data_IF_838717668208
#
_entry.id   IF_838717668208
#
_cell.length_a   1.000
_cell.length_b   1.000
_cell.length_c   1.000
_cell.angle_alpha   90.00
_cell.angle_beta   90.00
_cell.angle_gamma   90.00
#
_symmetry.space_group_name_H-M   'P 1'
#
loop_
_entity.id
_entity.type
_entity.pdbx_description
1 polymer ?
#
# COMPACT_ATOMS: atom_id res chain seq x y z
N UNK A 1 -25.54 91.53 -15.78
CA UNK A 1 -25.85 89.93 -16.91
C UNK A 1 -25.34 88.77 -16.36
N UNK A 2 -25.89 87.65 -15.69
CA UNK A 2 -25.95 86.69 -15.03
C UNK A 2 -25.99 85.65 -15.94
N UNK A 3 -25.34 84.59 -16.29
CA UNK A 3 -25.67 83.40 -16.58
C UNK A 3 -25.80 81.75 -15.84
N UNK A 4 -27.17 81.76 -16.46
CA UNK A 4 -27.52 80.81 -15.97
C UNK A 4 -27.02 79.32 -16.01
N UNK A 5 -26.64 78.46 -14.94
CA UNK A 5 -25.74 76.84 -15.34
C UNK A 5 -27.22 76.14 -15.08
N UNK A 6 -27.74 75.43 -15.63
CA UNK A 6 -28.93 74.61 -15.50
C UNK A 6 -27.85 72.99 -15.46
N UNK A 7 -27.83 72.31 -14.42
CA UNK A 7 -27.28 71.42 -13.88
C UNK A 7 -28.18 70.18 -14.30
N UNK A 8 -27.51 69.32 -14.75
CA UNK A 8 -27.77 68.11 -15.01
C UNK A 8 -27.50 67.18 -14.20
N UNK A 9 -28.60 66.13 -13.86
CA UNK A 9 -28.69 65.21 -12.38
C UNK A 9 -28.62 63.79 -13.63
N UNK A 10 -27.24 63.18 -13.17
CA UNK A 10 -27.04 62.13 -13.78
C UNK A 10 -27.78 60.94 -13.31
N UNK A 11 -28.37 60.54 -13.16
CA UNK A 11 -28.93 58.95 -12.00
C UNK A 11 -28.32 57.77 -12.52
N UNK A 12 -27.08 57.13 -11.77
CA UNK A 12 -26.34 56.16 -11.77
C UNK A 12 -27.19 54.55 -11.15
N UNK A 13 -27.83 54.40 -12.58
CA UNK A 13 -28.56 52.66 -11.67
C UNK A 13 -27.02 52.04 -11.67
N UNK A 14 -26.73 51.40 -10.74
CA UNK A 14 -26.23 50.47 -10.46
C UNK A 14 -26.15 49.04 -10.66
N UNK A 15 -25.60 48.71 -11.66
CA UNK A 15 -26.46 47.06 -11.60
C UNK A 15 -25.52 46.31 -10.59
N UNK A 16 -26.25 45.64 -9.40
CA UNK A 16 -25.38 44.56 -8.93
C UNK A 16 -25.87 43.69 -9.50
N UNK A 17 -24.42 42.80 -10.47
CA UNK A 17 -23.73 41.74 -10.58
C UNK A 17 -24.03 40.85 -9.52
N UNK A 18 -24.87 39.83 -8.96
CA UNK A 18 -24.75 38.65 -8.05
C UNK A 18 -23.71 37.66 -9.13
N UNK A 19 -22.81 37.36 -8.99
CA UNK A 19 -22.26 36.58 -9.39
C UNK A 19 -22.48 34.97 -8.91
N UNK A 20 -23.14 33.90 -8.65
CA UNK A 20 -23.99 32.84 -7.99
C UNK A 20 -22.25 31.99 -8.33
N UNK A 21 -21.54 31.77 -6.97
CA UNK A 21 -20.41 30.62 -7.28
C UNK A 21 -21.14 29.44 -7.10
N UNK A 22 -21.55 28.55 -8.24
CA UNK A 22 -21.51 27.45 -7.74
C UNK A 22 -19.90 26.50 -7.60
N UNK A 23 -19.88 26.42 -6.38
CA UNK A 23 -18.87 25.24 -5.93
C UNK A 23 -19.16 24.21 -6.26
N UNK A 24 -18.51 23.81 -7.12
CA UNK A 24 -18.39 22.29 -7.55
C UNK A 24 -17.39 21.83 -6.61
N UNK A 25 -18.26 21.22 -5.56
CA UNK A 25 -17.06 20.14 -4.67
C UNK A 25 -17.48 19.10 -5.46
N UNK A 26 -15.83 18.91 -5.95
CA UNK A 26 -15.24 17.75 -6.36
C UNK A 26 -14.94 16.53 -5.41
N UNK A 27 -15.97 15.75 -5.38
CA UNK A 27 -15.48 14.37 -4.57
C UNK A 27 -14.84 13.88 -5.65
N UNK A 28 -13.60 14.21 -5.41
CA UNK A 28 -12.16 13.03 -5.41
C UNK A 28 -12.83 11.77 -4.99
N UNK A 29 -13.46 10.84 -5.56
CA UNK A 29 -13.86 9.52 -5.48
C UNK A 29 -12.35 8.57 -5.51
N UNK A 30 -11.77 8.37 -4.49
CA UNK A 30 -10.27 7.84 -4.47
C UNK A 30 -10.89 6.28 -4.56
N UNK A 31 -10.67 6.44 -5.74
CA UNK A 31 -10.40 4.26 -6.13
C UNK A 31 -9.84 3.93 -5.08
N UNK A 32 -10.66 3.25 -4.65
CA UNK A 32 -10.18 2.17 -3.52
C UNK A 32 -9.53 1.12 -4.22
N UNK A 33 -8.19 1.02 -4.24
CA UNK A 33 -7.34 -0.03 -5.09
C UNK A 33 -7.84 -1.40 -4.77
N UNK A 34 -8.25 -1.97 -5.23
CA UNK A 34 -8.63 -3.04 -4.62
C UNK A 34 -7.25 -4.23 -4.91
N UNK A 35 -7.61 -5.06 -4.06
CA UNK A 35 -6.67 -6.50 -4.10
C UNK A 35 -6.40 -7.13 -5.38
N UNK A 36 -5.08 -7.24 -5.97
CA UNK A 36 -4.57 -8.03 -7.07
C UNK A 36 -5.71 -9.14 -6.93
N UNK A 37 -6.40 -9.46 -8.14
CA UNK A 37 -7.00 -10.69 -8.87
C UNK A 37 -6.79 -12.14 -8.26
N UNK A 38 -5.75 -12.67 -7.58
CA UNK A 38 -5.00 -13.73 -7.41
C UNK A 38 -5.50 -14.06 -5.77
N UNK A 39 -5.78 -12.43 -5.43
CA UNK A 39 -6.09 -12.83 -3.57
C UNK A 39 -7.85 -12.54 -3.65
N UNK A 40 -8.52 -12.25 -4.96
CA UNK A 40 -9.84 -12.33 -4.65
C UNK A 40 -10.90 -13.72 -3.96
N UNK A 41 -10.48 -14.68 -4.69
CA UNK A 41 -10.50 -15.77 -3.72
C UNK A 41 -10.00 -16.32 -2.09
N UNK A 42 -9.48 -15.45 -1.74
CA UNK A 42 -9.53 -16.29 -0.66
C UNK A 42 -9.72 -15.13 0.75
N UNK A 43 -9.69 -13.42 -0.05
CA UNK A 43 -10.13 -12.29 0.76
C UNK A 43 -10.61 -12.45 1.97
N UNK A 44 -12.25 -13.74 2.31
CA UNK A 44 -12.44 -13.97 3.35
C UNK A 44 -11.64 -15.01 4.42
N UNK A 45 -10.70 -15.84 3.95
CA UNK A 45 -9.71 -16.35 4.40
C UNK A 45 -8.70 -15.57 5.46
N UNK A 46 -7.98 -14.29 4.31
CA UNK A 46 -7.19 -13.38 4.75
C UNK A 46 -8.03 -12.51 6.36
N UNK A 47 -8.83 -12.01 5.86
CA UNK A 47 -10.03 -11.05 7.12
C UNK A 47 -9.55 -11.89 8.20
N UNK A 48 -10.19 -13.40 7.93
CA UNK A 48 -10.15 -14.17 9.38
C UNK A 48 -9.04 -14.71 9.99
N UNK A 49 -7.75 -14.01 9.59
CA UNK A 49 -6.73 -15.12 9.67
C UNK A 49 -5.69 -13.65 10.06
N UNK A 50 -6.38 -12.37 9.96
CA UNK A 50 -5.72 -11.14 10.68
C UNK A 50 -6.11 -11.59 12.13
N UNK A 51 -4.72 -11.19 12.62
CA UNK A 51 -4.94 -10.83 14.30
C UNK A 51 -5.74 -10.10 14.60
N UNK A 52 -5.93 -9.69 15.85
CA UNK A 52 -6.55 -8.81 16.61
C UNK A 52 -5.43 -7.45 16.77
N UNK A 53 -6.23 -6.26 16.13
CA UNK A 53 -5.33 -5.07 16.30
C UNK A 53 -4.38 -4.83 15.12
N UNK A 54 -4.69 -6.25 14.18
CA UNK A 54 -3.63 -6.04 12.83
C UNK A 54 -4.43 -5.64 12.24
N UNK A 55 -3.94 -5.36 10.53
CA UNK A 55 -4.59 -5.35 9.37
C UNK A 55 -3.75 -5.98 8.36
N UNK A 56 -3.93 -6.08 7.30
CA UNK A 56 -3.57 -6.03 6.30
C UNK A 56 -3.44 -5.16 4.84
N UNK A 57 -2.84 -4.99 4.21
CA UNK A 57 -2.69 -4.10 2.81
C UNK A 57 -1.82 -5.52 1.65
N UNK A 58 -2.63 -5.06 0.70
CA UNK A 58 -2.54 -6.30 -0.42
C UNK A 58 -2.12 -5.82 -1.74
N UNK A 59 -1.20 -5.83 -2.30
CA UNK A 59 -0.80 -4.87 -3.47
C UNK A 59 -2.08 -5.14 -4.55
N UNK A 60 -2.43 -4.15 -5.77
CA UNK A 60 -3.31 -4.40 -6.58
C UNK A 60 -3.18 -4.87 -7.70
N UNK A 61 -2.14 -4.95 -7.99
CA UNK A 61 -0.92 -5.87 -8.95
C UNK A 61 -0.32 -6.84 -8.58
N UNK A 62 -0.23 -8.15 -9.22
CA UNK A 62 1.59 -8.89 -8.25
C UNK A 62 1.97 -8.53 -9.60
N UNK A 63 3.39 -8.41 -9.72
CA UNK A 63 4.15 -8.30 -11.27
C UNK A 63 5.60 -9.36 -10.92
N UNK A 64 5.80 -10.31 -11.79
CA UNK A 64 6.57 -11.30 -11.07
C UNK A 64 7.41 -11.10 -12.44
N UNK A 65 8.68 -11.63 -13.05
CA UNK A 65 9.26 -11.92 -14.17
C UNK A 65 9.41 -10.54 -14.91
N UNK A 66 10.61 -10.64 -15.52
CA UNK A 66 10.71 -9.93 -16.90
C UNK A 66 9.42 -10.30 -18.37
N UNK A 67 9.81 -9.52 -19.62
CA UNK A 67 9.16 -10.20 -20.48
C UNK A 67 9.25 -11.56 -20.57
N UNK A 68 7.88 -12.64 -20.64
CA UNK A 68 7.87 -14.12 -20.50
C UNK A 68 7.53 -14.40 -19.12
N UNK A 69 7.01 -12.94 -18.01
CA UNK A 69 7.18 -13.65 -16.46
C UNK A 69 6.38 -14.44 -16.33
N UNK A 70 6.28 -14.85 -14.88
CA UNK A 70 4.89 -16.20 -14.39
C UNK A 70 3.46 -15.33 -14.56
N UNK A 71 2.80 -16.07 -15.07
CA UNK A 71 1.33 -15.32 -14.97
C UNK A 71 0.60 -15.56 -13.36
N UNK A 72 0.13 -14.26 -13.01
CA UNK A 72 -0.27 -14.03 -11.40
C UNK A 72 -1.30 -14.92 -11.33
N UNK A 73 -2.10 -15.37 -12.31
CA UNK A 73 -3.59 -16.39 -12.42
C UNK A 73 -3.31 -17.68 -11.73
N UNK A 74 -1.93 -18.31 -12.22
CA UNK A 74 -2.11 -19.90 -11.63
C UNK A 74 -0.97 -19.34 -10.52
N UNK A 75 -1.12 -18.31 -9.82
CA UNK A 75 -0.07 -18.40 -8.61
C UNK A 75 -1.68 -19.32 -7.17
N UNK A 76 -0.92 -20.02 -6.50
CA UNK A 76 -1.43 -20.53 -5.29
C UNK A 76 -1.54 -19.32 -4.12
N UNK A 77 -2.04 -19.27 -3.34
CA UNK A 77 -1.96 -18.33 -2.24
C UNK A 77 -2.48 -19.11 -1.29
N UNK A 78 -1.45 -19.31 -0.17
CA UNK A 78 -1.03 -19.63 0.91
C UNK A 78 -1.62 -18.58 2.46
N UNK A 79 -2.83 -18.22 3.05
CA UNK A 79 -2.56 -17.99 4.50
C UNK A 79 -1.88 -18.52 5.65
N UNK A 80 -1.35 -17.68 6.26
CA UNK A 80 -0.19 -18.14 7.21
C UNK A 80 -0.33 -17.68 7.96
N UNK A 81 -1.10 -17.86 9.64
CA UNK A 81 -1.28 -16.61 10.44
C UNK A 81 -0.51 -17.42 11.55
N UNK A 82 0.07 -16.64 12.58
CA UNK A 82 0.65 -17.09 13.28
C UNK A 82 0.58 -16.19 14.90
N UNK A 83 0.11 -16.82 15.96
CA UNK A 83 0.22 -16.20 17.09
C UNK A 83 1.17 -15.46 18.16
N UNK A 84 2.10 -16.45 18.27
CA UNK A 84 2.78 -16.02 19.15
C UNK A 84 4.35 -16.08 18.39
N UNK A 85 4.70 -14.98 18.24
CA UNK A 85 4.27 -13.38 17.94
C UNK A 85 2.98 -13.38 16.63
N UNK A 86 2.39 -12.53 16.83
CA UNK A 86 1.42 -12.53 15.60
C UNK A 86 1.49 -11.96 14.85
N UNK A 87 1.14 -12.79 13.73
CA UNK A 87 1.66 -12.34 12.56
C UNK A 87 0.55 -12.68 11.32
N UNK A 88 0.16 -12.19 10.38
CA UNK A 88 0.06 -12.47 9.06
C UNK A 88 0.76 -12.49 8.27
N UNK A 89 1.03 -14.03 7.31
CA UNK A 89 1.91 -14.03 6.45
C UNK A 89 0.55 -14.38 5.16
N UNK A 90 0.86 -14.21 3.67
CA UNK A 90 -0.05 -13.96 2.43
C UNK A 90 1.46 -14.60 1.92
N UNK A 91 1.15 -15.60 1.43
CA UNK A 91 2.48 -16.26 0.94
C UNK A 91 2.15 -16.80 -1.21
N UNK A 92 2.84 -16.47 -1.94
CA UNK A 92 2.56 -17.26 -2.94
C UNK A 92 3.23 -18.30 -3.71
N UNK A 93 3.36 -19.55 -4.45
CA UNK A 93 3.39 -20.24 -4.86
C UNK A 93 3.35 -21.08 -6.27
N UNK A 94 3.91 -21.33 -7.17
CA UNK A 94 3.86 -22.14 -8.14
C UNK A 94 3.61 -23.54 -8.41
N UNK A 95 3.17 -24.51 -7.03
CA UNK A 95 2.59 -25.38 -6.85
C UNK A 95 2.04 -25.56 -5.75
N UNK A 96 1.23 -26.77 -5.55
CA UNK A 96 0.57 -26.84 -4.16
C UNK A 96 1.34 -27.90 -3.71
N UNK A 97 2.48 -28.49 -3.20
CA UNK A 97 2.97 -29.09 -2.49
C UNK A 97 4.04 -28.10 -1.39
N UNK A 98 4.07 -27.84 0.07
CA UNK A 98 4.74 -27.53 0.60
C UNK A 98 6.51 -27.08 0.31
N UNK A 99 6.98 -27.17 -0.47
CA UNK A 99 8.17 -27.04 -0.82
C UNK A 99 8.74 -25.97 -0.73
N UNK A 100 9.92 -25.24 -0.12
CA UNK A 100 10.62 -23.94 -0.60
C UNK A 100 10.90 -23.74 -1.99
N UNK A 101 11.07 -24.61 -2.74
CA UNK A 101 11.23 -24.83 -3.63
C UNK A 101 10.46 -23.72 -4.86
N UNK A 102 9.13 -24.05 -4.22
CA UNK A 102 7.83 -23.40 -4.82
C UNK A 102 7.43 -21.96 -4.84
N UNK A 103 8.15 -21.68 -3.48
CA UNK A 103 7.36 -20.17 -3.01
C UNK A 103 7.71 -18.89 -3.49
N UNK A 104 7.62 -18.19 -4.40
CA UNK A 104 7.16 -17.17 -5.27
C UNK A 104 7.67 -15.63 -4.31
N UNK A 105 7.20 -15.51 -3.46
CA UNK A 105 7.27 -14.77 -2.25
C UNK A 105 6.13 -14.14 -1.43
N UNK A 106 6.14 -13.59 -0.46
CA UNK A 106 5.26 -13.02 0.36
C UNK A 106 5.08 -11.82 0.98
N UNK A 107 3.97 -11.45 1.47
CA UNK A 107 3.41 -10.15 2.13
C UNK A 107 2.81 -10.65 3.45
N UNK A 108 3.70 -9.57 4.55
CA UNK A 108 3.26 -9.92 5.57
C UNK A 108 2.53 -8.59 6.24
N UNK A 109 2.03 -8.67 7.67
CA UNK A 109 1.84 -7.55 8.70
C UNK A 109 1.62 -8.28 9.60
N UNK A 110 2.34 -7.49 10.92
CA UNK A 110 2.42 -7.59 12.47
C UNK A 110 2.03 -6.55 12.77
N UNK A 111 1.49 -6.54 14.30
CA UNK A 111 1.06 -5.33 15.36
C UNK A 111 2.68 -4.88 15.55
N UNK A 112 3.60 -3.21 15.44
CA UNK A 112 4.26 -2.94 15.82
C UNK A 112 4.56 -3.13 17.29
N UNK A 113 3.53 -3.07 18.27
CA UNK A 113 3.85 -3.16 19.93
C UNK A 113 4.48 -5.30 19.81
N UNK A 114 4.63 -5.55 18.57
CA UNK A 114 5.47 -7.41 18.82
C UNK A 114 7.01 -6.75 18.65
N UNK A 115 7.93 -7.14 20.12
CA UNK A 115 8.94 -7.10 20.01
C UNK A 115 9.78 -7.42 18.99
N UNK A 116 9.43 -8.48 18.28
CA UNK A 116 9.82 -9.43 17.41
C UNK A 116 10.08 -8.23 16.10
N UNK A 117 8.51 -7.65 15.62
CA UNK A 117 8.46 -6.80 14.61
C UNK A 117 9.53 -5.69 14.68
N UNK A 118 9.26 -4.83 16.11
CA UNK A 118 10.38 -3.65 16.32
C UNK A 118 12.08 -4.21 16.22
N UNK A 119 12.36 -5.32 16.42
CA UNK A 119 13.73 -5.68 16.29
C UNK A 119 14.31 -5.85 14.84
N UNK A 120 13.16 -6.88 13.78
CA UNK A 120 13.59 -6.94 12.53
C UNK A 120 13.03 -5.33 11.62
N UNK A 121 12.08 -4.33 11.94
CA UNK A 121 12.41 -3.09 11.36
C UNK A 121 13.51 -2.21 11.72
N UNK A 122 14.26 -2.11 12.92
CA UNK A 122 15.25 -1.74 13.34
C UNK A 122 16.43 -2.41 12.30
N UNK A 123 16.55 -3.63 12.59
CA UNK A 123 17.95 -4.35 11.71
C UNK A 123 17.60 -3.62 10.40
N UNK A 124 16.28 -3.83 9.47
CA UNK A 124 15.84 -2.83 8.46
C UNK A 124 16.35 -1.51 8.10
N UNK A 125 16.09 -1.05 8.98
CA UNK A 125 16.47 0.74 9.38
C UNK A 125 18.11 0.54 9.11
N UNK A 126 18.38 0.09 10.21
CA UNK A 126 19.94 -0.12 10.60
C UNK A 126 20.99 -0.60 8.90
N UNK A 127 20.39 -1.65 7.95
CA UNK A 127 21.29 -2.62 6.93
C UNK A 127 21.04 -1.79 5.52
N UNK A 128 19.81 -1.60 5.38
CA UNK A 128 18.48 -1.44 4.16
C UNK A 128 19.06 -0.09 3.00
N UNK A 129 18.30 0.28 2.47
CA UNK A 129 18.31 1.43 1.35
C UNK A 129 16.85 2.08 1.61
N UNK A 130 17.21 3.19 2.03
CA UNK A 130 15.82 4.17 2.37
C UNK A 130 14.85 4.65 1.62
N UNK A 131 13.74 3.81 0.73
CA UNK A 131 13.06 4.36 -0.16
C UNK A 131 11.58 4.93 0.64
N UNK A 132 11.37 6.36 -0.30
CA UNK A 132 9.92 6.74 -0.19
C UNK A 132 8.65 5.92 -0.79
N UNK A 133 7.87 5.25 -0.42
CA UNK A 133 7.09 4.70 -0.65
C UNK A 133 5.93 5.85 -1.22
N UNK A 134 5.59 6.44 0.09
CA UNK A 134 4.51 8.07 0.23
C UNK A 134 5.11 9.13 0.30
N UNK A 135 4.15 10.18 0.42
CA UNK A 135 5.00 11.15 0.92
C UNK A 135 5.17 11.42 2.68
N UNK A 136 3.95 10.36 2.94
CA UNK A 136 4.57 10.16 4.93
C UNK A 136 5.24 8.72 5.00
N UNK A 137 5.05 7.47 4.18
CA UNK A 137 6.04 6.41 4.11
C UNK A 137 6.75 6.19 3.91
N UNK A 138 8.16 5.74 4.71
CA UNK A 138 9.57 5.46 4.44
C UNK A 138 9.62 3.87 4.49
N UNK A 139 10.20 2.74 3.78
CA UNK A 139 10.49 1.95 3.46
C UNK A 139 11.78 0.97 3.75
N UNK A 140 12.18 0.42 4.13
CA UNK A 140 13.86 -0.07 4.07
C UNK A 140 13.97 -1.18 3.55
N UNK A 141 14.74 -1.20 2.47
CA UNK A 141 15.38 -2.46 1.55
C UNK A 141 16.67 -2.85 1.82
N UNK A 142 16.13 -4.06 2.19
CA UNK A 142 17.46 -5.12 1.76
C UNK A 142 17.86 -5.64 0.22
N UNK A 143 18.28 -5.48 -0.54
CA UNK A 143 18.90 -5.74 -1.92
C UNK A 143 19.50 -7.17 -1.67
N UNK A 144 19.20 -8.13 -1.36
CA UNK A 144 20.04 -9.43 -1.31
C UNK A 144 20.71 -9.95 -2.28
N UNK A 145 21.08 -9.15 -3.52
CA UNK A 145 22.35 -8.83 -4.61
C UNK A 145 23.26 -8.67 -4.04
N UNK A 146 22.74 -7.26 -3.07
CA UNK A 146 24.04 -6.33 -2.59
C UNK A 146 24.36 -6.76 -1.05
N UNK A 147 24.17 -7.82 -0.93
CA UNK A 147 24.18 -8.45 0.73
C UNK A 147 25.63 -9.11 1.02
N UNK A 148 26.26 -9.63 2.11
CA UNK A 148 27.62 -9.92 2.08
C UNK A 148 27.21 -10.77 3.02
N UNK A 149 27.12 -12.43 2.90
CA UNK A 149 27.49 -12.91 1.69
C UNK A 149 26.17 -12.65 1.03
N UNK A 150 25.45 -12.93 -0.25
CA UNK A 150 24.48 -12.38 -1.32
C UNK A 150 23.27 -13.45 -0.94
N UNK A 151 22.13 -13.08 -0.53
CA UNK A 151 21.05 -13.75 -1.10
C UNK A 151 20.27 -13.94 -2.15
N UNK A 152 19.39 -14.73 -2.54
CA UNK A 152 18.44 -14.71 -3.16
C UNK A 152 17.35 -13.67 -2.84
N UNK A 153 17.29 -13.64 -1.79
CA UNK A 153 15.70 -12.95 -1.46
C UNK A 153 16.24 -11.53 -1.34
N UNK A 154 15.14 -10.39 -1.70
CA UNK A 154 15.05 -9.38 -1.24
C UNK A 154 14.12 -9.21 -0.21
N UNK A 155 14.01 -8.02 0.73
CA UNK A 155 12.88 -7.39 1.31
C UNK A 155 12.48 -6.01 1.85
N UNK A 156 12.12 -5.58 1.68
CA UNK A 156 11.35 -4.59 1.85
C UNK A 156 10.46 -4.58 3.01
N UNK A 157 10.57 -3.74 3.83
CA UNK A 157 9.79 -3.56 5.56
C UNK A 157 9.51 -2.13 5.69
N UNK A 158 8.13 -1.82 6.12
CA UNK A 158 7.84 -0.08 6.50
C UNK A 158 7.11 -0.55 7.36
N UNK A 159 7.16 1.10 8.27
CA UNK A 159 5.62 1.01 9.10
C UNK A 159 4.85 1.90 8.93
N UNK A 160 3.80 1.41 9.04
CA UNK A 160 2.35 2.53 8.53
C UNK A 160 1.15 2.13 9.54
N UNK A 161 1.02 3.52 10.38
CA UNK A 161 -0.06 3.10 11.30
C UNK A 161 0.86 2.54 12.57
N UNK A 162 -0.14 1.58 12.74
CA UNK A 162 0.75 0.58 14.35
C UNK A 162 0.88 -0.76 13.58
N UNK A 163 1.06 -0.73 12.20
CA UNK A 163 0.87 -2.18 11.75
C UNK A 163 3.24 -2.43 11.37
N UNK A 164 3.40 -3.22 11.09
CA UNK A 164 4.71 -3.53 10.22
C UNK A 164 4.31 -4.35 8.96
N UNK A 165 4.93 -3.72 7.79
CA UNK A 165 4.07 -4.79 6.66
C UNK A 165 5.94 -4.90 6.11
N UNK A 166 5.62 -6.33 5.82
CA UNK A 166 6.93 -6.89 4.69
C UNK A 166 6.60 -7.59 3.87
N UNK A 167 7.68 -7.23 2.58
CA UNK A 167 7.45 -7.81 1.06
C UNK A 167 8.99 -8.84 1.18
N UNK A 168 8.93 -9.92 0.74
CA UNK A 168 10.12 -10.77 0.46
C UNK A 168 9.73 -11.04 -0.66
N UNK A 169 10.89 -11.08 -1.73
CA UNK A 169 10.84 -11.83 -2.87
C UNK A 169 12.04 -12.23 -3.63
N UNK A 170 12.15 -12.76 -5.04
CA UNK A 170 13.49 -13.30 -5.54
C UNK A 170 14.43 -12.10 -5.75
N UNK A 171 15.76 -11.70 -5.47
CA UNK A 171 16.48 -10.82 -5.30
C UNK A 171 16.36 -10.00 -6.42
N UNK A 172 15.76 -10.85 -8.30
CA UNK A 172 16.32 -10.61 -9.34
C UNK A 172 14.75 -9.92 -9.29
N UNK A 173 13.62 -9.64 -8.33
CA UNK A 173 12.34 -9.33 -8.89
C UNK A 173 12.57 -7.67 -7.74
N UNK A 174 13.30 -7.04 -7.68
CA UNK A 174 14.18 -5.70 -6.71
C UNK A 174 12.92 -4.63 -7.36
N UNK A 175 12.74 -4.62 -9.11
CA UNK A 175 11.45 -3.45 -9.32
C UNK A 175 10.42 -3.94 -9.14
N UNK A 176 10.15 -5.25 -9.03
CA UNK A 176 8.59 -5.26 -8.67
C UNK A 176 7.92 -5.44 -7.09
N UNK A 177 9.06 -5.43 -5.93
CA UNK A 177 9.22 -5.18 -4.87
C UNK A 177 8.61 -3.51 -4.71
N UNK A 178 9.36 -2.70 -5.15
CA UNK A 178 9.16 -1.37 -4.70
C UNK A 178 8.21 -1.22 -5.05
N UNK A 179 7.47 -1.75 -6.43
CA UNK A 179 6.44 -1.16 -6.96
C UNK A 179 4.97 -1.69 -5.98
N UNK A 180 5.11 -3.09 -5.79
CA UNK A 180 3.85 -3.48 -5.28
C UNK A 180 3.86 -2.80 -4.04
N UNK A 181 4.87 -2.44 -3.45
CA UNK A 181 5.17 -2.13 -1.97
C UNK A 181 4.77 -0.24 -1.88
N UNK A 182 4.48 0.12 -2.84
CA UNK A 182 4.23 1.49 -3.56
C UNK A 182 2.57 0.91 -3.36
N UNK A 183 1.88 0.89 -3.90
CA UNK A 183 0.58 -0.29 -3.89
C UNK A 183 -0.21 -0.25 -2.89
N UNK A 184 0.40 -1.47 -1.78
CA UNK A 184 0.27 -1.78 -0.49
C UNK A 184 0.48 -0.32 0.50
N UNK A 185 1.28 0.30 0.51
CA UNK A 185 1.57 1.53 0.92
C UNK A 185 0.29 2.79 0.96
N UNK A 186 -0.42 3.12 -0.22
CA UNK A 186 -2.02 3.78 -0.68
C UNK A 186 -2.95 2.63 -0.62
N UNK A 187 -3.19 1.28 -0.40
CA UNK A 187 -4.14 0.26 -0.17
C UNK A 187 -5.38 0.56 0.59
N UNK A 188 -6.08 0.42 0.56
CA UNK A 188 -7.12 0.43 1.93
C UNK A 188 -6.95 -0.59 2.65
N UNK A 189 -6.79 -1.00 4.52
CA UNK A 189 -6.51 -1.91 4.70
C UNK A 189 -7.63 -2.80 4.63
N UNK A 190 -7.12 -4.36 4.82
CA UNK A 190 -8.39 -5.50 5.00
C UNK A 190 -7.95 -5.33 6.34
N UNK A 191 -9.40 -5.70 7.25
CA UNK A 191 -9.48 -5.35 8.74
C UNK A 191 -10.38 -6.88 9.23
N UNK A 192 -9.75 -7.79 10.09
CA UNK A 192 -10.59 -8.59 10.56
C UNK A 192 -12.10 -8.69 10.38
N UNK A 193 -12.63 -9.84 10.24
CA UNK A 193 -14.02 -10.11 10.23
C UNK A 193 -14.07 -10.11 11.85
N UNK A 194 -15.28 -9.19 11.81
CA UNK A 194 -16.09 -8.95 13.29
C UNK A 194 -16.71 -10.22 13.18
N UNK A 195 -16.51 -11.13 14.01
CA UNK A 195 -17.54 -12.15 14.36
C UNK A 195 -18.78 -11.38 15.35
N UNK A 196 -19.93 -11.79 14.79
CA UNK A 196 -21.32 -11.07 15.81
C UNK A 196 -21.40 -11.54 17.11
#
# INVERSE_FOLDING_TARGET
MPFSRQGYLWSRVTFSLSVLSLSIASLTDRAIARPAPVFVPYLSQIQRAIPPNAEMRLPAQILLGGPGGLNPDLLLVKVLPTTAPPRLTVSLFTCGERTTSCLIGSFAAQPIASSTAQRELRRHQATATSITLTDQVRGYLIDGLRQNPTSDISSLMWQQDDIVYTISFPASERQNILYMARQMAVASPLKPLQTP
#
